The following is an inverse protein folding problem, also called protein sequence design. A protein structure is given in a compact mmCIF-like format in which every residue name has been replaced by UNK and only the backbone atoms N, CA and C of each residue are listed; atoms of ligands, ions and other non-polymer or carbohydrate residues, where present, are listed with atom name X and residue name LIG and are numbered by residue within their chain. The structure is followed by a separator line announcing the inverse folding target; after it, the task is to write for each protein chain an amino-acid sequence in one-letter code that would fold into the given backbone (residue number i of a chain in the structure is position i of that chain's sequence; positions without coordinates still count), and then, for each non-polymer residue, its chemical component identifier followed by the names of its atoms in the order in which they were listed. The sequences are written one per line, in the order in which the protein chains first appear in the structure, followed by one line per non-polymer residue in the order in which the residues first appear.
data_IF_435091675045
#
_entry.id   IF_435091675045
#
_cell.length_a   1.000
_cell.length_b   1.000
_cell.length_c   1.000
_cell.angle_alpha   90.00
_cell.angle_beta   90.00
_cell.angle_gamma   90.00
#
_symmetry.space_group_name_H-M   'P 1'
#
loop_
_entity.id
_entity.type
_entity.pdbx_description
1 polymer ?
#
# COMPACT_ATOMS: atom_id res chain seq x y z
N UNK A 1 20.96 27.66 -0.66
CA UNK A 1 19.80 26.08 -1.52
C UNK A 1 18.94 26.33 -0.05
N UNK A 2 17.71 26.04 -0.35
CA UNK A 2 16.84 25.77 0.30
C UNK A 2 16.81 24.66 1.43
N UNK A 3 17.19 24.28 1.66
CA UNK A 3 17.27 22.37 2.61
C UNK A 3 16.16 21.83 2.78
N UNK A 4 14.36 22.73 2.17
CA UNK A 4 12.88 21.98 2.14
C UNK A 4 12.76 21.59 0.57
N UNK A 5 13.71 22.51 -0.25
CA UNK A 5 13.91 22.40 -1.96
C UNK A 5 14.22 21.23 -2.20
N UNK A 6 15.85 21.10 -1.43
CA UNK A 6 16.96 20.30 -1.94
C UNK A 6 16.25 18.83 -1.37
N UNK A 7 15.77 18.50 -0.24
CA UNK A 7 14.96 17.10 0.09
C UNK A 7 14.08 16.49 -0.88
N UNK A 8 13.19 17.73 -1.54
CA UNK A 8 12.12 17.32 -2.58
C UNK A 8 13.12 17.26 -3.76
N UNK A 9 13.68 17.71 -4.28
CA UNK A 9 14.57 17.94 -5.66
C UNK A 9 15.56 17.44 -5.77
N UNK A 10 16.40 17.04 -4.94
CA UNK A 10 17.59 16.22 -5.01
C UNK A 10 17.71 14.79 -5.41
N UNK A 11 16.74 14.30 -5.38
CA UNK A 11 16.30 12.46 -5.95
C UNK A 11 16.32 12.60 -7.49
N UNK A 12 15.53 14.13 -8.19
CA UNK A 12 15.30 13.76 -9.26
C UNK A 12 16.63 14.94 -10.14
N UNK A 13 17.77 15.06 -9.52
CA UNK A 13 18.63 15.93 -9.96
C UNK A 13 19.48 14.91 -11.09
N UNK A 14 19.52 15.16 -12.35
CA UNK A 14 20.09 14.05 -13.51
C UNK A 14 19.69 12.84 -13.76
N UNK A 15 18.32 12.97 -13.60
CA UNK A 15 17.17 11.53 -13.77
C UNK A 15 16.65 12.27 -14.82
N UNK A 16 16.52 10.71 -15.82
CA UNK A 16 15.54 11.33 -17.24
C UNK A 16 14.10 11.69 -17.08
N UNK A 17 13.80 12.72 -17.67
CA UNK A 17 12.64 12.97 -17.76
C UNK A 17 11.56 12.52 -17.55
N UNK A 18 11.65 11.61 -18.52
CA UNK A 18 10.61 10.54 -18.69
C UNK A 18 10.00 9.69 -17.36
N UNK A 19 11.37 9.20 -16.55
CA UNK A 19 11.16 8.82 -15.31
C UNK A 19 10.67 9.54 -14.26
N UNK A 20 11.11 11.16 -14.01
CA UNK A 20 10.05 11.21 -13.80
C UNK A 20 8.63 11.79 -13.84
N UNK A 21 8.43 11.77 -15.03
CA UNK A 21 6.49 12.02 -15.72
C UNK A 21 6.43 10.53 -15.36
N UNK A 22 6.97 9.08 -15.64
CA UNK A 22 6.12 8.06 -14.63
C UNK A 22 5.63 7.89 -13.57
N UNK A 23 6.79 8.39 -12.33
CA UNK A 23 7.02 8.83 -10.97
C UNK A 23 5.72 9.12 -10.44
N UNK A 24 5.53 10.49 -11.01
CA UNK A 24 4.28 11.33 -11.53
C UNK A 24 2.95 10.81 -11.70
N UNK A 25 2.92 10.04 -12.94
CA UNK A 25 2.10 9.43 -13.15
C UNK A 25 1.64 8.53 -12.26
N UNK A 26 2.46 7.83 -11.37
CA UNK A 26 2.03 6.44 -10.51
C UNK A 26 1.65 6.97 -8.80
N UNK A 27 2.05 7.96 -8.99
CA UNK A 27 2.06 8.89 -7.62
C UNK A 27 0.03 9.46 -7.56
N UNK A 28 -0.11 9.70 -8.60
CA UNK A 28 -1.47 10.50 -8.41
C UNK A 28 -2.33 9.17 -8.83
N UNK A 29 -1.54 8.67 -9.76
CA UNK A 29 -2.69 6.67 -9.88
C UNK A 29 -3.04 6.28 -8.40
N UNK A 30 -2.02 6.05 -7.95
CA UNK A 30 -2.03 5.83 -6.35
C UNK A 30 -2.64 6.32 -5.39
N UNK A 31 -2.93 7.76 -5.15
CA UNK A 31 -3.72 8.41 -4.66
C UNK A 31 -5.18 8.29 -5.10
N UNK A 32 -5.23 8.28 -6.56
CA UNK A 32 -6.67 7.93 -6.84
C UNK A 32 -7.27 6.63 -6.29
N UNK A 33 -6.43 5.76 -6.09
CA UNK A 33 -6.37 4.40 -6.04
C UNK A 33 -6.80 4.21 -4.74
N UNK A 34 -6.02 4.84 -3.71
CA UNK A 34 -6.99 5.26 -2.24
C UNK A 34 -7.97 5.37 -2.54
N UNK A 35 -8.38 6.92 -2.71
CA UNK A 35 -9.72 7.49 -2.92
C UNK A 35 -10.76 7.03 -3.24
N UNK A 36 -11.01 5.39 -4.17
CA UNK A 36 -11.66 4.60 -4.76
C UNK A 36 -11.55 3.77 -3.84
N UNK A 37 -10.66 3.56 -2.93
CA UNK A 37 -11.18 2.43 -2.37
C UNK A 37 -11.82 2.85 -0.92
N UNK A 38 -11.48 3.90 -0.80
CA UNK A 38 -12.37 4.68 0.80
C UNK A 38 -13.73 4.88 -0.05
N UNK A 39 -14.44 5.00 -1.16
CA UNK A 39 -15.74 5.24 -1.56
C UNK A 39 -15.89 3.66 -1.67
N UNK A 40 -15.51 2.20 -1.43
CA UNK A 40 -15.72 1.30 -1.63
C UNK A 40 -16.29 1.06 -3.60
N UNK A 41 -14.99 1.57 -4.26
CA UNK A 41 -14.95 1.67 -6.44
C UNK A 41 -14.44 0.79 -6.14
N UNK A 42 -14.37 -0.05 -7.36
CA UNK A 42 -14.36 -1.27 -8.16
C UNK A 42 -12.99 -0.44 -9.22
N UNK A 43 -13.19 1.03 -9.26
CA UNK A 43 -11.64 1.61 -10.06
C UNK A 43 -10.85 1.56 -8.62
N UNK A 44 -10.40 1.28 -7.63
CA UNK A 44 -9.48 1.07 -6.60
C UNK A 44 -8.24 0.31 -7.50
N UNK A 45 -8.68 -0.81 -8.09
CA UNK A 45 -8.03 -1.59 -8.90
C UNK A 45 -7.38 -1.29 -10.07
N UNK A 46 -7.72 -1.05 -11.33
CA UNK A 46 -7.14 -0.23 -12.49
C UNK A 46 -6.37 0.72 -12.08
N UNK A 47 -6.70 1.30 -10.72
CA UNK A 47 -5.78 2.50 -10.95
C UNK A 47 -4.30 2.35 -10.15
N UNK A 48 -4.40 1.56 -9.29
CA UNK A 48 -3.73 0.59 -8.48
C UNK A 48 -2.81 0.08 -9.35
N UNK A 49 -2.85 -0.47 -9.95
CA UNK A 49 -2.67 -1.64 -11.49
C UNK A 49 -1.62 -0.90 -12.07
N UNK A 50 -2.28 0.51 -12.69
CA UNK A 50 -1.15 1.10 -12.97
C UNK A 50 -0.11 2.02 -12.41
N UNK A 51 -0.32 2.35 -10.95
CA UNK A 51 0.52 2.74 -10.28
C UNK A 51 1.48 1.43 -9.85
N UNK A 52 1.25 0.47 -9.48
CA UNK A 52 1.88 -0.33 -9.14
C UNK A 52 3.04 -0.81 -10.41
N UNK A 53 2.25 -0.77 -11.51
CA UNK A 53 3.28 -1.70 -12.73
C UNK A 53 4.25 -0.87 -13.15
N UNK A 54 3.69 0.65 -12.77
CA UNK A 54 4.78 1.45 -13.57
C UNK A 54 6.07 1.71 -11.59
N UNK A 55 5.66 1.94 -11.00
CA UNK A 55 6.46 1.82 -9.83
C UNK A 55 7.20 0.54 -9.66
N UNK A 56 6.99 -1.11 -10.49
CA UNK A 56 7.53 -1.99 -10.57
C UNK A 56 8.54 -1.74 -11.89
N UNK A 57 8.44 -1.07 -12.98
CA UNK A 57 9.62 -0.61 -13.90
C UNK A 57 10.21 0.32 -13.68
N UNK A 58 9.97 1.53 -12.84
CA UNK A 58 11.09 2.25 -12.00
C UNK A 58 11.76 1.48 -11.28
N UNK A 59 11.38 1.16 -10.05
CA UNK A 59 12.52 -0.17 -9.56
C UNK A 59 13.15 -1.02 -10.14
N UNK A 60 12.52 -1.51 -11.56
CA UNK A 60 13.69 -2.12 -12.14
C UNK A 60 14.78 -1.85 -12.58
N UNK A 61 14.73 -0.03 -13.45
CA UNK A 61 15.57 0.54 -13.77
C UNK A 61 16.13 1.20 -12.44
N UNK A 62 16.02 1.38 -11.50
CA UNK A 62 16.91 1.92 -10.02
C UNK A 62 17.67 0.47 -9.23
N UNK A 63 17.41 -0.58 -9.99
CA UNK A 63 17.98 -2.52 -9.61
C UNK A 63 17.55 -2.48 -8.52
N UNK A 64 16.14 -1.55 -7.27
CA UNK A 64 15.91 -1.75 -6.37
C UNK A 64 15.25 -3.15 -5.98
N UNK A 65 15.32 -4.30 -6.40
CA UNK A 65 15.03 -5.54 -6.49
C UNK A 65 13.90 -5.55 -5.11
N UNK A 66 14.23 -5.45 -3.98
CA UNK A 66 13.52 -5.53 -2.83
C UNK A 66 12.05 -4.75 -3.07
N UNK A 67 12.37 -3.65 -3.23
CA UNK A 67 10.85 -2.48 -3.40
C UNK A 67 9.93 -3.48 -4.59
N UNK A 68 10.67 -3.66 -5.76
CA UNK A 68 10.13 -3.87 -6.94
C UNK A 68 9.32 -5.55 -6.65
N UNK A 69 9.98 -6.31 -5.67
CA UNK A 69 9.04 -7.50 -5.17
C UNK A 69 7.63 -7.13 -4.03
N UNK A 70 7.63 -5.72 -3.43
CA UNK A 70 6.47 -5.69 -2.52
C UNK A 70 5.87 -4.90 -4.07
N UNK A 71 6.06 -3.81 -5.20
CA UNK A 71 5.01 -4.07 -5.69
C UNK A 71 4.47 -4.72 -6.61
N UNK A 72 4.98 -5.63 -7.38
CA UNK A 72 4.66 -7.02 -8.08
C UNK A 72 3.55 -7.31 -7.16
N UNK A 73 4.11 -7.69 -5.85
CA UNK A 73 2.67 -8.22 -4.74
C UNK A 73 1.67 -7.70 -4.90
N UNK A 74 1.44 -6.11 -4.72
CA UNK A 74 0.50 -4.93 -4.84
C UNK A 74 -0.08 -5.16 -6.41
N UNK A 75 0.36 -5.85 -7.03
CA UNK A 75 -0.41 -5.94 -9.04
C UNK A 75 -1.11 -6.83 -9.03
N UNK A 76 -0.35 -8.40 -8.48
CA UNK A 76 -1.38 -9.39 -8.16
C UNK A 76 -2.20 -9.35 -7.17
N UNK A 77 -1.69 -8.62 -6.21
CA UNK A 77 -2.84 -8.43 -5.06
C UNK A 77 -4.46 -7.79 -5.76
N UNK A 78 -4.24 -6.59 -6.68
CA UNK A 78 -5.03 -6.12 -7.08
C UNK A 78 -5.90 -6.68 -7.99
N UNK A 79 -5.13 -7.49 -9.18
CA UNK A 79 -5.67 -8.53 -9.66
C UNK A 79 -6.59 -9.16 -9.07
N UNK A 80 -6.07 -9.88 -7.87
CA UNK A 80 -7.37 -10.42 -7.11
C UNK A 80 -8.37 -10.06 -6.27
N UNK A 81 -8.38 -8.97 -6.26
CA UNK A 81 -8.99 -7.82 -5.01
C UNK A 81 -10.16 -7.24 -6.38
N UNK A 82 -9.82 -7.09 -7.40
CA UNK A 82 -10.45 -6.92 -8.73
C UNK A 82 -11.20 -7.78 -8.97
N UNK A 83 -10.86 -9.35 -9.10
CA UNK A 83 -12.02 -10.78 -9.00
C UNK A 83 -12.89 -10.60 -7.95
N UNK A 84 -12.36 -10.45 -6.77
CA UNK A 84 -13.07 -10.64 -5.51
C UNK A 84 -14.48 -9.68 -5.68
N UNK A 85 -14.14 -8.33 -5.89
CA UNK A 85 -15.02 -7.25 -5.40
C UNK A 85 -15.76 -6.85 -6.71
N UNK A 86 -15.99 -7.56 -7.91
CA UNK A 86 -16.28 -7.85 -9.15
C UNK A 86 -17.53 -8.57 -8.90
N UNK A 87 -17.11 -9.90 -8.24
CA UNK A 87 -18.18 -10.67 -8.14
C UNK A 87 -19.60 -10.55 -7.48
N UNK A 88 -20.18 -10.25 -8.06
CA UNK A 88 -22.28 -10.39 -8.30
C UNK A 88 -22.31 -11.68 -8.05
N UNK A 89 -23.73 -12.19 -7.02
CA UNK A 89 -24.53 -12.91 -7.03
C UNK A 89 -26.00 -12.60 -7.24
N UNK A 90 -26.60 -13.03 -7.83
CA UNK A 90 -28.04 -12.57 -7.99
C UNK A 90 -27.71 -11.09 -8.41
N UNK A 91 -28.36 -9.93 -7.78
CA UNK A 91 -28.17 -8.94 -8.55
C UNK A 91 -27.49 -8.16 -7.07
N UNK A 92 -26.62 -8.62 -5.96
CA UNK A 92 -26.02 -8.07 -4.70
C UNK A 92 -24.59 -8.51 -4.66
N UNK A 93 -23.89 -7.76 -4.48
CA UNK A 93 -22.40 -7.43 -4.34
C UNK A 93 -21.90 -8.47 -3.61
N UNK A 94 -21.34 -9.66 -3.59
CA UNK A 94 -20.69 -11.34 -2.96
C UNK A 94 -19.80 -10.34 -1.47
N UNK A 95 -19.25 -9.69 -1.75
CA UNK A 95 -18.36 -8.74 -0.86
C UNK A 95 -18.89 -7.79 -0.10
N UNK A 96 -18.89 -7.49 1.06
CA UNK A 96 -19.07 -6.08 1.69
C UNK A 96 -18.10 -5.89 2.75
N UNK A 97 -18.66 -5.00 3.31
CA UNK A 97 -17.87 -4.02 4.18
C UNK A 97 -17.78 -5.25 5.85
N UNK A 98 -16.82 -6.19 5.95
CA UNK A 98 -17.24 -6.51 7.12
C UNK A 98 -15.74 -6.29 8.33
N UNK A 99 -15.93 -6.81 10.12
CA UNK A 99 -15.02 -6.87 10.76
C UNK A 99 -14.54 -8.45 10.46
N UNK A 100 -12.89 -8.16 10.74
CA UNK A 100 -12.76 -9.65 10.56
C UNK A 100 -13.00 -10.34 11.84
N UNK A 101 -12.91 -11.65 11.95
CA UNK A 101 -12.97 -12.55 12.58
C UNK A 101 -11.71 -13.29 13.39
N UNK A 102 -11.67 -14.30 14.16
CA UNK A 102 -10.76 -14.91 14.78
C UNK A 102 -9.95 -15.76 13.47
N UNK A 103 -10.80 -16.66 12.71
CA UNK A 103 -9.50 -16.95 12.03
C UNK A 103 -9.05 -16.23 10.24
N UNK A 104 -9.62 -14.80 10.69
CA UNK A 104 -9.11 -14.31 9.69
C UNK A 104 -7.86 -13.13 10.14
N UNK A 105 -7.74 -13.23 11.47
CA UNK A 105 -6.96 -12.50 12.27
C UNK A 105 -5.58 -13.74 11.84
N UNK A 106 -6.05 -14.83 12.41
CA UNK A 106 -4.94 -15.73 12.44
C UNK A 106 -4.50 -16.30 10.93
N UNK A 107 -5.34 -15.94 10.11
CA UNK A 107 -4.41 -15.85 8.60
C UNK A 107 -3.46 -14.69 8.30
N UNK A 108 -4.36 -13.76 8.79
CA UNK A 108 -3.34 -12.06 8.45
C UNK A 108 -2.14 -12.13 9.63
N UNK A 109 -1.96 -13.28 10.75
CA UNK A 109 -0.76 -12.95 11.06
C UNK A 109 -0.09 -14.05 10.84
N UNK A 110 -0.31 -14.97 10.21
CA UNK A 110 0.04 -15.94 9.09
C UNK A 110 0.89 -15.10 7.85
N UNK A 111 0.14 -14.22 7.07
CA UNK A 111 0.83 -13.86 5.85
C UNK A 111 1.82 -12.77 6.56
N UNK A 112 1.43 -12.03 7.67
CA UNK A 112 2.82 -11.10 8.40
C UNK A 112 4.24 -11.79 8.62
N UNK A 113 3.81 -12.86 9.61
CA UNK A 113 5.15 -13.32 9.63
C UNK A 113 5.81 -14.10 8.19
N UNK A 114 5.10 -14.91 7.58
CA UNK A 114 5.40 -14.78 5.76
C UNK A 114 6.54 -13.76 5.57
N UNK A 115 5.45 -12.65 5.38
CA UNK A 115 6.16 -11.53 4.32
C UNK A 115 7.38 -11.21 4.90
N UNK A 116 7.60 -11.18 6.48
CA UNK A 116 8.68 -10.31 6.96
C UNK A 116 9.59 -11.32 6.97
N UNK A 117 9.35 -13.09 6.68
CA UNK A 117 10.60 -14.05 6.53
C UNK A 117 11.11 -13.80 4.98
N UNK A 118 9.95 -13.53 4.35
CA UNK A 118 10.46 -13.36 3.12
C UNK A 118 11.28 -12.12 2.37
N UNK A 119 10.82 -11.06 3.32
CA UNK A 119 11.27 -9.58 2.93
C UNK A 119 12.99 -9.62 3.78
N UNK A 120 13.05 -10.29 4.96
CA UNK A 120 14.56 -10.67 5.80
C UNK A 120 15.03 -11.73 4.51
N UNK A 121 14.64 -12.50 3.77
CA UNK A 121 15.28 -13.64 3.74
C UNK A 121 16.00 -13.07 1.79
N UNK A 122 15.37 -11.59 1.27
CA UNK A 122 15.68 -10.84 -0.01
C UNK A 122 16.76 -10.05 0.59
N UNK A 123 16.66 -9.76 1.57
CA UNK A 123 17.51 -8.57 2.15
C UNK A 123 18.79 -8.80 2.47
N UNK A 124 18.85 -10.36 2.63
CA UNK A 124 20.08 -11.13 3.39
C UNK A 124 20.78 -11.56 2.11
N UNK A 125 20.16 -12.22 1.28
CA UNK A 125 20.17 -12.61 -0.15
C UNK A 125 20.59 -11.71 -0.80
N UNK A 126 20.56 -10.53 -0.80
CA UNK A 126 21.01 -9.51 -2.04
C UNK A 126 22.36 -9.05 -1.17
N UNK A 127 22.82 -9.44 -0.06
CA UNK A 127 24.01 -8.81 0.13
C UNK A 127 23.77 -7.53 1.09
N UNK A 128 22.41 -6.96 1.48
CA UNK A 128 22.34 -6.13 2.60
C UNK A 128 22.97 -5.88 3.81
N UNK A 129 23.78 -4.97 4.37
CA UNK A 129 23.69 -4.81 5.33
C UNK A 129 22.59 -3.96 6.51
N UNK A 130 22.11 -5.03 7.73
CA UNK A 130 21.01 -4.70 8.16
C UNK A 130 21.00 -3.92 9.40
N UNK A 131 20.36 -2.89 8.70
CA UNK A 131 20.48 -1.92 9.84
C UNK A 131 19.48 -1.92 10.28
N UNK A 132 18.68 -1.01 11.32
CA UNK A 132 17.93 -0.40 12.38
C UNK A 132 16.58 -0.27 11.48
N UNK A 133 17.04 0.50 10.35
CA UNK A 133 16.04 0.64 9.49
C UNK A 133 15.57 -0.04 8.73
N UNK A 134 16.42 -1.12 8.31
CA UNK A 134 15.80 -2.47 7.45
C UNK A 134 14.58 -3.18 8.33
N UNK A 135 15.19 -3.52 10.00
CA UNK A 135 14.25 -4.32 10.64
C UNK A 135 12.81 -3.66 10.69
N UNK A 136 12.54 -2.03 10.65
CA UNK A 136 11.45 -2.00 10.82
C UNK A 136 11.12 -1.64 9.56
N UNK A 137 11.62 -1.43 8.00
CA UNK A 137 10.89 -1.90 6.83
C UNK A 137 10.52 -3.34 6.73
N UNK A 138 11.14 -4.45 7.24
CA UNK A 138 10.68 -5.64 7.52
C UNK A 138 9.77 -5.95 7.85
N UNK A 139 9.04 -5.24 9.23
CA UNK A 139 8.36 -5.21 9.84
C UNK A 139 6.89 -4.05 9.33
N UNK A 140 6.93 -2.92 8.87
CA UNK A 140 5.80 -2.22 8.48
C UNK A 140 5.58 -3.21 6.91
N UNK A 141 6.47 -3.87 5.93
CA UNK A 141 6.08 -4.70 4.72
C UNK A 141 5.36 -5.49 5.03
N UNK A 142 5.29 -6.27 6.12
CA UNK A 142 4.24 -7.80 6.87
C UNK A 142 3.24 -7.07 6.84
N UNK A 143 2.94 -5.79 7.55
CA UNK A 143 2.27 -5.10 7.95
C UNK A 143 1.19 -4.41 6.93
N UNK A 144 1.84 -4.26 5.63
CA UNK A 144 1.43 -3.86 4.53
C UNK A 144 0.53 -4.92 4.08
N UNK A 145 1.42 -5.80 3.96
CA UNK A 145 0.70 -7.53 2.96
C UNK A 145 -0.28 -7.77 3.76
N UNK A 146 -0.58 -7.40 4.85
CA UNK A 146 -2.00 -7.89 6.01
C UNK A 146 -3.13 -7.34 5.46
N UNK A 147 -2.35 -5.81 5.54
CA UNK A 147 -3.30 -4.43 4.82
C UNK A 147 -3.99 -4.86 3.51
N UNK A 148 -3.13 -4.97 2.95
CA UNK A 148 -3.74 -5.59 1.09
C UNK A 148 -4.76 -6.48 1.17
N UNK A 149 -4.44 -7.71 2.11
CA UNK A 149 -5.22 -8.65 1.88
C UNK A 149 -6.57 -8.33 2.56
N UNK A 150 -6.69 -7.85 3.66
CA UNK A 150 -7.63 -7.13 4.42
C UNK A 150 -8.54 -6.18 3.43
N UNK A 151 -7.63 -5.54 2.72
CA UNK A 151 -8.41 -4.61 1.92
C UNK A 151 -9.34 -5.44 0.52
N UNK A 152 -8.87 -6.40 0.00
CA UNK A 152 -9.31 -7.19 -0.90
C UNK A 152 -10.24 -7.98 -0.51
N UNK A 153 -10.48 -7.94 0.72
CA UNK A 153 -11.49 -9.33 1.38
C UNK A 153 -12.61 -8.16 2.11
N UNK A 154 -12.69 -6.65 2.18
CA UNK A 154 -13.61 -5.59 2.35
C UNK A 154 -13.47 -5.73 4.38
N UNK A 155 -12.43 -5.94 4.84
CA UNK A 155 -12.39 -5.98 6.60
C UNK A 155 -12.25 -4.22 6.47
N UNK A 156 -12.87 -4.09 7.84
CA UNK A 156 -12.44 -2.92 7.83
C UNK A 156 -10.95 -2.80 8.52
N UNK A 157 -10.47 -3.40 9.45
CA UNK A 157 -8.98 -3.45 9.81
C UNK A 157 -8.04 -3.28 9.14
N UNK A 158 -8.64 -3.36 7.33
CA UNK A 158 -7.46 -2.56 6.55
C UNK A 158 -6.89 -1.28 6.81
N UNK A 159 -7.81 -0.84 6.98
CA UNK A 159 -7.31 0.73 7.34
C UNK A 159 -7.23 1.49 8.83
N UNK A 160 -6.64 0.57 9.63
CA UNK A 160 -6.21 0.20 11.12
C UNK A 160 -4.46 -0.39 10.33
N UNK A 161 -4.66 -0.75 9.60
CA UNK A 161 -3.51 -1.38 9.43
C UNK A 161 -2.38 -0.54 8.72
N UNK A 162 -3.01 -0.11 7.67
CA UNK A 162 -2.70 1.38 6.55
C UNK A 162 -2.02 2.13 7.50
N UNK A 163 -2.82 2.77 8.53
CA UNK A 163 -2.62 3.73 9.20
C UNK A 163 -1.08 3.86 10.42
N UNK A 164 -1.32 2.50 10.65
CA UNK A 164 -0.19 2.12 11.68
C UNK A 164 0.47 1.95 10.95
N UNK A 165 1.06 1.25 9.56
CA UNK A 165 2.18 1.18 8.95
C UNK A 165 2.65 2.78 8.44
N UNK A 166 1.55 3.06 7.63
CA UNK A 166 2.29 4.87 7.29
C UNK A 166 2.58 5.73 8.10
N UNK A 167 2.19 5.94 9.63
CA UNK A 167 2.59 6.06 10.54
C UNK A 167 4.06 6.03 10.93
N UNK A 168 4.63 4.71 10.76
CA UNK A 168 6.36 4.08 10.53
C UNK A 168 6.87 4.50 9.58
N UNK A 169 6.34 4.15 8.47
CA UNK A 169 6.78 4.69 7.02
C UNK A 169 7.42 5.96 6.85
N UNK A 170 6.45 7.19 7.00
CA UNK A 170 6.53 8.41 6.77
C UNK A 170 7.86 8.66 7.31
N UNK A 171 7.88 8.60 8.70
CA UNK A 171 9.39 9.15 9.22
C UNK A 171 11.00 8.38 8.80
N UNK A 172 10.33 7.24 8.47
CA UNK A 172 11.75 6.02 7.55
C UNK A 172 12.01 6.58 6.47
N UNK A 173 11.03 7.43 5.59
CA UNK A 173 11.45 7.39 4.50
C UNK A 173 11.87 9.20 4.35
N UNK A 174 11.68 9.88 5.46
CA UNK A 174 11.95 11.22 5.50
C UNK A 174 13.10 10.66 5.83
N UNK A 175 13.95 9.90 6.94
CA UNK A 175 15.18 9.73 7.21
C UNK A 175 16.08 9.43 6.42
N UNK A 176 15.28 8.47 5.30
CA UNK A 176 15.84 8.02 4.45
C UNK A 176 16.20 9.09 3.07
N UNK A 177 15.94 10.59 3.34
CA UNK A 177 15.80 11.19 1.84
C UNK A 177 14.82 11.53 1.28
N UNK A 178 14.10 9.96 1.47
CA UNK A 178 13.09 10.07 0.04
C UNK A 178 11.89 11.07 -0.21
N UNK A 179 11.95 12.23 -0.02
CA UNK A 179 11.34 13.69 0.58
C UNK A 179 9.46 13.23 -0.50
N UNK A 180 9.57 12.88 -1.57
CA UNK A 180 8.18 12.92 -2.32
C UNK A 180 7.25 11.56 -1.67
N UNK A 181 7.44 10.19 -1.28
CA UNK A 181 7.59 9.29 -0.95
C UNK A 181 7.12 9.30 0.44
N UNK A 182 7.58 10.35 1.23
CA UNK A 182 7.30 10.34 2.48
C UNK A 182 5.69 11.06 2.49
N UNK A 183 6.19 12.44 1.48
CA UNK A 183 4.39 12.93 1.14
C UNK A 183 3.69 12.44 0.71
N UNK A 184 3.66 11.28 -0.16
CA UNK A 184 2.79 10.16 -0.66
C UNK A 184 2.05 9.64 0.65
N UNK A 185 2.98 9.12 1.60
CA UNK A 185 2.49 8.65 2.63
C UNK A 185 1.90 8.96 3.46
N UNK A 186 2.31 10.30 3.82
CA UNK A 186 1.27 10.91 4.86
C UNK A 186 -0.18 11.73 4.37
N UNK A 187 -0.41 11.63 2.58
CA UNK A 187 -1.26 11.87 2.13
C UNK A 187 -2.28 10.03 2.23
N UNK A 188 -1.23 9.01 2.70
CA UNK A 188 -2.35 7.87 2.84
C UNK A 188 -2.64 7.69 3.52
N UNK A 189 -2.02 8.21 5.15
CA UNK A 189 -1.89 8.10 5.96
C UNK A 189 -3.67 8.96 6.47
N UNK A 190 -4.03 10.26 5.71
CA UNK A 190 -5.42 11.27 5.79
C UNK A 190 -6.37 10.27 5.10
N UNK A 191 -5.85 10.01 3.95
CA UNK A 191 -7.35 9.21 2.88
C UNK A 191 -7.64 7.71 4.05
N UNK A 192 -6.30 7.06 4.76
CA UNK A 192 -6.59 6.07 5.51
C UNK A 192 -7.17 6.05 6.61
N UNK A 193 -7.31 7.13 7.19
CA UNK A 193 -8.51 7.74 8.31
C UNK A 193 -9.31 7.97 7.93
N UNK A 194 -9.38 8.89 7.07
CA UNK A 194 -11.23 9.47 6.23
C UNK A 194 -11.43 7.57 5.75
N UNK A 195 -10.99 7.11 5.15
CA UNK A 195 -11.36 5.73 4.61
C UNK A 195 -11.74 4.51 5.40
N UNK A 196 -11.24 4.63 6.93
CA UNK A 196 -11.97 3.99 8.44
C UNK A 196 -13.06 4.47 8.85
N UNK A 197 -13.51 5.98 8.73
CA UNK A 197 -14.17 6.90 9.38
C UNK A 197 -15.79 6.29 7.91
N UNK A 198 -15.46 6.16 6.69
CA UNK A 198 -16.33 6.08 6.05
C UNK A 198 -16.87 4.38 6.06
N UNK A 199 -16.09 3.67 5.79
CA UNK A 199 -16.49 1.93 6.28
C UNK A 199 -17.17 1.94 7.36
N UNK A 200 -16.73 2.63 8.50
CA UNK A 200 -17.36 2.08 9.59
C UNK A 200 -18.56 2.72 9.54
N UNK A 201 -18.98 4.20 9.02
CA UNK A 201 -20.11 4.70 8.73
C UNK A 201 -20.98 3.45 8.22
N UNK A 202 -20.84 2.97 6.91
CA UNK A 202 -21.02 2.26 6.28
C UNK A 202 -21.90 0.70 6.78
N UNK A 203 -20.88 0.42 7.36
CA UNK A 203 -21.01 -1.00 8.01
C UNK A 203 -22.07 -0.95 9.46
N UNK A 204 -22.11 0.09 10.63
CA UNK A 204 -22.75 0.49 10.85
C UNK A 204 -24.20 0.37 10.57
N UNK A 205 -24.39 1.59 9.40
CA UNK A 205 -25.90 1.24 8.65
C UNK A 205 -26.31 -0.01 8.06
N UNK A 206 -25.55 -0.94 7.84
CA UNK A 206 -25.66 -2.34 7.21
C UNK A 206 -25.94 -3.28 8.65
N UNK A 207 -25.65 -2.55 9.93
CA UNK A 207 -26.08 -3.62 10.76
C UNK A 207 -27.48 -3.02 11.44
N UNK A 208 -27.71 -1.93 10.92
CA UNK A 208 -29.14 -1.22 11.33
C UNK A 208 -30.26 -2.12 10.51
N UNK A 209 -30.06 -2.37 9.54
CA UNK A 209 -30.79 -2.79 8.43
C UNK A 209 -31.29 -4.53 7.94
N UNK A 210 -30.65 -4.77 9.27
CA UNK A 210 -30.67 -6.12 9.64
C UNK A 210 -31.38 -6.45 10.51
#
# INVERSE_FOLDING_TARGET
MNPISDFFLDPYMGREPYLIVLEAIAFFFGIASVVYAKKENILVYPTGLVATIITVYLFYVDALFGDMMMNFYYSVMSIYGWWNWARVKGNERVVHITRTNTREKLIGFGLFLMTMGVTYGVYKGFGTLLEGANYIDIFTSGVFFTAMWYMANKKLENWTLWIFADIITVPLYAYRGWGMLSLQYLIFTVLAVQGYLAWKKDLNKSLQTL
#
